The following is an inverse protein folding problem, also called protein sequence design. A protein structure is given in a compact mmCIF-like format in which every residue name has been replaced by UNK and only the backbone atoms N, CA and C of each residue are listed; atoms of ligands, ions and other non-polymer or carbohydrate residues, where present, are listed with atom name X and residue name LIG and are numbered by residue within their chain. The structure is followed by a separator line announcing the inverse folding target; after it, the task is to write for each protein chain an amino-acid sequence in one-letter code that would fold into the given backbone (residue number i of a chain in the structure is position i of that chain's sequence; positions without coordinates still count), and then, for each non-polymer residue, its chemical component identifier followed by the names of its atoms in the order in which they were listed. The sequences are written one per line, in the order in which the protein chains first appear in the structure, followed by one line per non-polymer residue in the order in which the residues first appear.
data_IF_784235860774
#
_entry.id   IF_784235860774
#
_cell.length_a   1.000
_cell.length_b   1.000
_cell.length_c   1.000
_cell.angle_alpha   90.00
_cell.angle_beta   90.00
_cell.angle_gamma   90.00
#
_symmetry.space_group_name_H-M   'P 1'
#
loop_
_entity.id
_entity.type
_entity.pdbx_description
1 polymer ?
#
# COMPACT_ATOMS: atom_id res chain seq x y z
N UNK A 1 -15.94 15.04 -0.42
CA UNK A 1 -14.72 14.70 0.04
C UNK A 1 -13.41 14.83 -0.99
N UNK A 2 -12.68 15.16 -1.10
CA UNK A 2 -11.47 15.18 -2.41
C UNK A 2 -11.46 13.37 -1.88
N UNK A 3 -10.96 12.95 -0.56
CA UNK A 3 -10.44 11.44 -0.83
C UNK A 3 -11.52 10.47 -0.40
N UNK A 4 -11.30 9.72 -0.42
CA UNK A 4 -12.21 8.22 -0.42
C UNK A 4 -12.17 7.68 1.06
N UNK A 5 -10.66 7.69 0.92
CA UNK A 5 -10.30 7.11 2.60
C UNK A 5 -9.07 7.63 2.60
N UNK A 6 -8.54 7.19 3.97
CA UNK A 6 -6.53 7.67 4.23
C UNK A 6 -6.60 6.17 4.52
N UNK A 7 -4.81 6.37 4.39
CA UNK A 7 -4.40 4.99 5.39
C UNK A 7 -3.13 5.42 6.05
N UNK A 8 -3.38 4.67 7.72
CA UNK A 8 -2.35 5.30 8.48
C UNK A 8 -1.28 5.01 7.79
N UNK A 9 -0.40 5.69 8.91
CA UNK A 9 1.36 4.99 8.85
C UNK A 9 1.25 3.42 9.53
N UNK A 10 2.15 2.72 9.13
CA UNK A 10 2.27 1.00 9.43
C UNK A 10 2.47 1.33 10.99
N UNK A 11 1.29 0.28 11.61
CA UNK A 11 2.18 0.57 13.76
C UNK A 11 2.44 -0.88 13.63
N UNK A 12 3.48 -0.91 14.67
CA UNK A 12 3.55 -2.41 15.00
C UNK A 12 3.07 -2.36 16.53
N UNK A 13 3.28 -3.77 16.84
CA UNK A 13 3.34 -4.25 18.24
C UNK A 13 4.16 -3.31 19.45
N UNK A 14 5.36 -3.41 19.59
CA UNK A 14 6.40 -2.25 19.91
C UNK A 14 6.61 -1.21 19.53
N UNK A 15 7.33 -0.15 19.90
CA UNK A 15 7.28 1.01 19.52
C UNK A 15 8.79 0.89 18.90
N UNK A 16 8.96 0.72 17.02
CA UNK A 16 10.13 1.21 16.49
C UNK A 16 10.44 2.64 16.22
N UNK A 17 12.02 2.63 16.55
CA UNK A 17 12.85 3.84 16.60
C UNK A 17 13.10 4.29 14.72
N UNK A 18 13.21 3.40 13.87
CA UNK A 18 13.73 2.89 12.47
C UNK A 18 14.44 2.91 12.34
N UNK A 19 15.20 3.17 10.90
CA UNK A 19 17.03 3.20 10.28
C UNK A 19 17.59 4.36 11.40
N UNK A 20 19.02 4.20 11.44
CA UNK A 20 19.38 5.69 11.16
C UNK A 20 19.36 6.56 9.54
N UNK A 21 19.36 7.72 10.09
CA UNK A 21 19.58 8.72 8.87
C UNK A 21 20.76 8.43 7.97
N UNK A 22 20.70 8.86 6.77
CA UNK A 22 19.73 9.57 5.81
C UNK A 22 18.56 8.02 5.36
N UNK A 23 17.50 8.61 5.50
CA UNK A 23 16.18 7.69 5.61
C UNK A 23 15.79 7.62 4.17
N UNK A 24 15.79 8.71 3.64
CA UNK A 24 15.31 9.05 1.99
C UNK A 24 16.70 9.76 1.41
N UNK A 25 16.21 9.59 -0.37
CA UNK A 25 17.09 9.96 -0.81
C UNK A 25 16.25 10.65 -2.35
N UNK A 26 15.76 11.98 -2.51
CA UNK A 26 15.07 12.39 -3.82
C UNK A 26 16.19 11.98 -5.00
N UNK A 27 15.00 11.43 -6.29
CA UNK A 27 15.59 11.34 -7.08
C UNK A 27 14.88 12.51 -8.37
N UNK A 28 15.19 12.34 -9.48
CA UNK A 28 14.21 13.35 -10.53
C UNK A 28 13.14 13.19 -10.96
N UNK A 29 12.36 11.73 -10.89
CA UNK A 29 11.12 11.20 -10.95
C UNK A 29 10.82 10.19 -9.80
N UNK A 30 10.49 10.95 -8.32
CA UNK A 30 10.83 9.80 -7.83
C UNK A 30 11.71 9.88 -6.29
N UNK A 31 11.38 8.85 -5.79
CA UNK A 31 12.84 9.12 -4.41
C UNK A 31 12.92 7.12 -3.58
N UNK A 32 13.80 6.96 -3.25
CA UNK A 32 13.98 6.37 -2.32
C UNK A 32 14.30 6.51 -0.88
N UNK A 33 13.41 5.32 -0.26
CA UNK A 33 13.45 5.37 0.97
C UNK A 33 13.42 4.45 1.94
N UNK A 34 14.38 4.53 3.38
CA UNK A 34 14.76 3.31 4.29
C UNK A 34 14.35 3.72 5.86
N UNK A 35 12.92 4.22 5.84
CA UNK A 35 12.37 4.69 7.08
C UNK A 35 13.27 3.63 8.22
N UNK A 36 12.56 1.98 7.76
CA UNK A 36 12.71 1.00 9.39
C UNK A 36 11.30 1.13 9.86
N UNK A 37 10.29 1.67 9.01
CA UNK A 37 8.85 1.71 9.34
C UNK A 37 8.81 2.13 10.61
N UNK A 38 9.74 3.04 11.22
CA UNK A 38 9.46 4.20 12.59
C UNK A 38 7.85 4.71 13.08
N UNK A 39 7.42 3.87 13.90
CA UNK A 39 6.07 4.02 14.56
C UNK A 39 6.27 4.28 16.31
N UNK A 40 5.19 4.05 16.93
CA UNK A 40 5.40 4.78 18.49
C UNK A 40 4.77 3.34 18.99
N UNK A 41 3.91 1.81 18.14
CA UNK A 41 3.66 1.00 18.91
C UNK A 41 2.13 1.00 18.75
N UNK A 42 1.65 0.35 18.98
CA UNK A 42 -0.13 -0.18 18.53
C UNK A 42 -0.61 0.90 19.70
N UNK A 43 -0.18 0.34 21.54
CA UNK A 43 -0.66 1.10 22.49
C UNK A 43 -0.76 2.64 22.24
N UNK A 44 0.37 3.15 21.86
CA UNK A 44 0.76 5.47 21.85
C UNK A 44 -0.24 5.27 21.03
N UNK A 45 -0.40 4.49 19.52
CA UNK A 45 -1.30 4.47 18.51
C UNK A 45 -2.37 4.92 18.64
N UNK A 46 -2.96 3.84 19.67
CA UNK A 46 -4.41 4.21 19.89
C UNK A 46 -5.12 5.04 21.13
N UNK A 47 -3.87 5.42 21.97
CA UNK A 47 -4.70 6.60 22.86
C UNK A 47 -4.40 8.09 21.94
N UNK A 48 -2.87 8.14 21.10
CA UNK A 48 -2.92 9.28 20.64
C UNK A 48 -3.79 9.64 19.50
N UNK A 49 -3.71 8.73 18.22
CA UNK A 49 -4.58 8.83 17.15
C UNK A 49 -6.20 8.20 16.91
N UNK A 50 -6.41 7.42 17.42
CA UNK A 50 -7.54 6.53 18.01
C UNK A 50 -8.85 7.76 18.20
N UNK A 51 -8.61 8.33 19.02
CA UNK A 51 -9.66 9.39 19.56
C UNK A 51 -9.70 10.95 18.60
N UNK A 52 -9.21 10.80 17.56
CA UNK A 52 -9.04 11.72 16.35
C UNK A 52 -9.96 10.92 15.28
N UNK A 53 -9.70 9.70 15.31
CA UNK A 53 -10.70 9.24 14.15
C UNK A 53 -11.89 9.89 13.54
N UNK A 54 -12.91 9.58 14.79
CA UNK A 54 -14.35 10.45 14.50
C UNK A 54 -14.10 11.60 13.91
N UNK A 55 -13.33 12.60 14.28
CA UNK A 55 -13.30 13.60 13.32
C UNK A 55 -12.77 14.44 12.26
N UNK A 56 -12.74 13.28 11.72
CA UNK A 56 -12.02 13.01 10.15
C UNK A 56 -13.32 12.93 9.08
N UNK A 57 -13.11 13.52 8.00
CA UNK A 57 -14.05 13.56 6.64
C UNK A 57 -14.10 12.34 6.15
N UNK A 58 -12.99 11.31 6.19
CA UNK A 58 -12.87 10.46 5.84
C UNK A 58 -12.94 9.35 6.43
N UNK A 59 -13.18 8.18 6.29
CA UNK A 59 -12.77 6.90 6.78
C UNK A 59 -11.14 6.43 6.83
N UNK A 60 -10.64 6.26 7.86
CA UNK A 60 -9.26 5.79 7.92
C UNK A 60 -9.08 4.06 8.36
N UNK A 61 -7.82 3.63 7.26
CA UNK A 61 -7.40 2.57 7.36
C UNK A 61 -6.28 1.99 7.71
N UNK A 62 -6.26 1.01 9.15
CA UNK A 62 -5.34 1.20 9.93
C UNK A 62 -3.82 0.25 9.12
N UNK A 63 -2.55 0.47 9.25
CA UNK A 63 -1.82 -0.65 8.76
C UNK A 63 -1.48 -1.14 9.73
N UNK A 64 -0.93 -2.33 9.66
CA UNK A 64 -0.70 -3.64 10.34
C UNK A 64 0.81 -3.62 9.72
N UNK A 65 2.10 -3.80 10.90
CA UNK A 65 2.94 -4.58 11.16
C UNK A 65 3.76 -5.39 11.68
N UNK A 66 4.22 -6.74 11.45
CA UNK A 66 5.16 -7.21 12.35
C UNK A 66 5.93 -8.32 12.11
N UNK A 67 6.59 -9.26 12.62
CA UNK A 67 7.30 -9.93 12.79
C UNK A 67 7.20 -11.36 13.05
N UNK A 68 5.75 -11.43 13.68
CA UNK A 68 5.50 -13.04 13.79
C UNK A 68 3.72 -12.83 13.63
N UNK A 69 2.97 -13.77 12.71
CA UNK A 69 1.40 -13.85 12.42
C UNK A 69 1.00 -13.32 13.88
N UNK A 70 1.16 -13.54 14.78
CA UNK A 70 0.62 -13.39 15.90
C UNK A 70 0.69 -11.58 16.78
N UNK A 71 1.95 -11.26 16.22
CA UNK A 71 2.32 -9.79 16.07
C UNK A 71 1.58 -8.65 15.26
N UNK A 72 0.76 -9.47 14.37
CA UNK A 72 0.00 -8.55 13.18
C UNK A 72 -1.81 -8.66 13.32
N UNK A 73 -1.49 -10.07 14.22
CA UNK A 73 -3.25 -10.30 14.18
C UNK A 73 -3.36 -9.54 15.88
N UNK A 74 -2.39 -9.20 16.78
CA UNK A 74 -2.65 -8.24 17.88
C UNK A 74 -2.53 -6.60 17.79
N UNK A 75 -1.96 -6.21 16.79
CA UNK A 75 -1.68 -5.01 15.84
C UNK A 75 -3.52 -4.69 15.50
N UNK A 76 -3.50 -5.50 14.82
CA UNK A 76 -5.02 -4.89 14.07
C UNK A 76 -5.96 -4.90 14.92
N UNK A 77 -6.10 -6.01 16.02
CA UNK A 77 -6.94 -5.84 16.88
C UNK A 77 -7.13 -4.76 17.76
N UNK A 78 -5.43 -3.79 17.93
CA UNK A 78 -5.82 -2.78 18.46
C UNK A 78 -5.93 -1.38 17.84
N UNK A 79 -5.82 -1.78 16.17
CA UNK A 79 -6.55 -0.76 15.40
C UNK A 79 -8.10 -0.78 15.39
N UNK A 80 -8.42 -1.92 14.79
CA UNK A 80 -9.87 -2.19 15.04
C UNK A 80 -10.82 -1.19 16.31
N UNK A 81 -10.22 -1.61 17.33
CA UNK A 81 -10.53 -1.18 18.46
C UNK A 81 -10.55 0.59 18.58
N UNK A 82 -9.10 0.94 18.06
CA UNK A 82 -9.17 2.35 17.85
C UNK A 82 -10.11 2.88 16.73
N UNK A 83 -11.18 2.28 15.79
CA UNK A 83 -12.14 2.84 15.15
C UNK A 83 -12.09 2.75 13.78
N UNK A 84 -10.86 2.51 13.19
CA UNK A 84 -10.18 2.37 11.47
C UNK A 84 -11.50 1.50 10.73
N UNK A 85 -11.52 2.05 10.09
CA UNK A 85 -12.73 1.03 9.00
C UNK A 85 -12.02 -0.49 8.04
N UNK A 86 -11.25 -0.04 7.99
CA UNK A 86 -10.63 -1.17 7.37
C UNK A 86 -9.21 -1.52 8.28
N UNK A 87 -8.36 -2.97 7.90
CA UNK A 87 -6.86 -3.17 8.04
C UNK A 87 -6.03 -3.29 6.96
N UNK A 88 -5.04 -2.49 6.37
CA UNK A 88 -4.19 -3.32 5.77
C UNK A 88 -2.68 -3.76 5.88
N UNK A 89 -2.71 -5.09 6.05
CA UNK A 89 -2.01 -6.04 6.22
C UNK A 89 -0.43 -5.52 5.61
N UNK A 90 0.29 -4.96 6.01
CA UNK A 90 1.97 -4.31 5.44
C UNK A 90 2.93 -5.66 5.23
N UNK A 91 3.16 -6.59 4.07
CA UNK A 91 4.01 -7.83 4.30
C UNK A 91 5.58 -7.60 4.12
N UNK A 92 5.74 -6.23 3.54
CA UNK A 92 6.93 -6.04 3.37
C UNK A 92 7.91 -6.27 4.22
N UNK A 93 7.37 -6.39 5.53
CA UNK A 93 8.96 -6.65 6.84
C UNK A 93 10.02 -8.15 6.45
N UNK A 94 10.97 -8.02 6.85
CA UNK A 94 11.05 -9.21 7.21
C UNK A 94 10.63 -10.01 8.16
N UNK A 95 10.31 -11.66 7.30
CA UNK A 95 9.91 -12.47 8.63
C UNK A 95 10.95 -12.77 10.09
N UNK A 96 10.45 -13.12 11.47
CA UNK A 96 12.08 -13.71 11.78
C UNK A 96 11.50 -14.83 11.98
N UNK A 97 10.69 -16.28 11.68
CA UNK A 97 10.60 -17.37 11.48
C UNK A 97 11.22 -17.81 10.52
N UNK A 98 11.86 -17.30 9.76
CA UNK A 98 12.51 -17.52 8.69
C UNK A 98 13.19 -16.50 7.96
N UNK A 99 14.44 -16.87 7.03
CA UNK A 99 15.41 -15.83 6.32
C UNK A 99 15.06 -15.19 5.05
N UNK A 100 13.53 -15.02 4.73
CA UNK A 100 12.78 -14.51 3.56
C UNK A 100 11.51 -13.50 4.14
N UNK A 101 11.29 -12.52 3.13
CA UNK A 101 10.40 -11.83 3.51
C UNK A 101 8.93 -11.91 3.48
N UNK A 102 7.91 -12.04 4.26
CA UNK A 102 6.12 -12.61 4.04
C UNK A 102 6.30 -12.47 2.92
N UNK A 103 6.58 -10.99 2.26
CA UNK A 103 5.28 -10.62 0.69
C UNK A 103 6.16 -11.54 0.01
N UNK A 104 7.22 -12.28 0.12
CA UNK A 104 7.78 -13.29 -1.33
C UNK A 104 7.21 -14.42 -0.98
N UNK A 105 6.74 -14.67 0.27
CA UNK A 105 6.36 -16.44 0.06
C UNK A 105 5.16 -16.52 0.37
N UNK A 106 4.12 -17.45 -0.57
CA UNK A 106 2.60 -17.58 -0.12
C UNK A 106 2.39 -18.35 0.83
N UNK A 107 3.10 -19.23 1.37
CA UNK A 107 2.55 -19.69 2.92
C UNK A 107 2.91 -18.39 4.29
N UNK A 108 3.62 -17.95 4.01
CA UNK A 108 4.11 -17.05 5.02
C UNK A 108 2.84 -15.73 5.16
N UNK A 109 3.19 -15.36 4.00
CA UNK A 109 2.02 -13.82 3.51
C UNK A 109 0.59 -14.67 3.97
N UNK A 110 -0.14 -15.94 3.97
CA UNK A 110 -1.30 -16.57 3.68
C UNK A 110 -1.44 -16.32 5.47
N UNK A 111 -0.52 -16.90 6.32
CA UNK A 111 -0.64 -17.34 7.47
C UNK A 111 -0.79 -15.90 8.13
N UNK A 112 -0.32 -14.90 7.68
CA UNK A 112 -0.37 -13.41 8.25
C UNK A 112 -1.66 -13.06 8.00
N UNK A 113 -2.45 -13.54 6.70
CA UNK A 113 -3.73 -12.59 6.65
C UNK A 113 -4.90 -13.58 7.24
N UNK A 114 -4.62 -15.17 7.27
CA UNK A 114 -5.41 -15.83 8.43
C UNK A 114 -5.67 -15.45 9.82
N UNK A 115 -4.45 -15.27 10.40
CA UNK A 115 -4.52 -14.40 11.34
C UNK A 115 -5.09 -13.46 12.19
N UNK A 116 -4.78 -12.47 11.17
CA UNK A 116 -4.85 -11.39 10.72
C UNK A 116 -6.62 -11.09 10.89
N UNK A 117 -7.73 -11.98 9.97
CA UNK A 117 -8.86 -12.29 9.84
C UNK A 117 -9.40 -12.90 10.94
N UNK A 118 -8.56 -13.83 11.38
CA UNK A 118 -9.75 -14.14 12.37
C UNK A 118 -9.49 -13.69 13.93
N UNK A 119 -8.74 -12.37 13.63
CA UNK A 119 -8.17 -11.31 15.30
C UNK A 119 -9.43 -10.23 15.11
N UNK A 120 -10.28 -10.08 13.65
CA UNK A 120 -10.63 -8.47 13.28
C UNK A 120 -12.05 -8.63 12.69
N UNK A 121 -13.38 -7.96 12.93
CA UNK A 121 -14.57 -8.23 12.14
C UNK A 121 -14.63 -7.11 11.30
N UNK A 122 -14.14 -6.27 11.02
CA UNK A 122 -13.77 -5.28 10.03
C UNK A 122 -13.11 -5.67 8.78
N UNK A 123 -13.12 -5.12 7.51
CA UNK A 123 -12.53 -5.78 6.15
C UNK A 123 -10.80 -5.37 6.63
N UNK A 124 -10.08 -6.51 5.78
CA UNK A 124 -8.98 -7.14 5.94
C UNK A 124 -8.51 -7.03 4.42
N UNK A 125 -7.09 -6.17 4.64
CA UNK A 125 -6.62 -5.95 3.08
C UNK A 125 -4.98 -6.57 3.21
N UNK A 126 -3.97 -6.92 1.92
CA UNK A 126 -2.78 -7.31 1.91
C UNK A 126 -2.21 -6.25 1.17
N UNK A 127 -1.20 -5.73 1.92
CA UNK A 127 -0.09 -4.48 0.67
C UNK A 127 0.58 -5.90 -0.09
N UNK A 128 0.54 -6.02 -1.08
CA UNK A 128 1.89 -6.78 -1.71
C UNK A 128 3.04 -6.04 -2.33
N UNK A 129 3.98 -7.02 -2.40
CA UNK A 129 5.31 -6.63 -3.07
C UNK A 129 5.27 -6.91 -4.75
N UNK A 130 5.80 -5.57 -5.37
CA UNK A 130 6.19 -5.57 -6.51
C UNK A 130 7.47 -6.59 -7.06
N UNK A 131 7.96 -6.84 -5.87
CA UNK A 131 9.31 -7.74 -6.27
C UNK A 131 9.51 -8.87 -5.81
N UNK A 132 8.13 -9.40 -5.71
CA UNK A 132 7.54 -10.98 -5.74
C UNK A 132 7.65 -11.77 -7.13
N UNK A 133 8.64 -12.72 -7.73
CA UNK A 133 8.38 -13.45 -8.73
C UNK A 133 6.77 -13.76 -9.25
N UNK A 134 5.82 -14.33 -8.68
CA UNK A 134 4.56 -14.39 -9.14
C UNK A 134 3.80 -13.76 -8.09
N UNK A 135 3.37 -12.27 -8.17
CA UNK A 135 2.60 -11.33 -7.76
C UNK A 135 1.22 -12.14 -7.48
N UNK A 136 0.68 -12.88 -8.98
CA UNK A 136 -0.86 -13.35 -9.03
C UNK A 136 -1.03 -14.59 -8.06
N UNK A 137 0.34 -15.41 -7.63
CA UNK A 137 0.04 -16.19 -6.58
C UNK A 137 0.10 -15.88 -5.05
N UNK A 138 0.61 -14.92 -4.77
CA UNK A 138 0.83 -14.51 -3.74
C UNK A 138 -0.67 -13.75 -3.24
N UNK A 139 -1.22 -12.95 -4.51
CA UNK A 139 -2.61 -12.29 -4.11
C UNK A 139 -3.10 -12.92 -4.21
N UNK A 140 -3.77 -14.39 -5.01
CA UNK A 140 -4.25 -15.74 -4.64
C UNK A 140 -4.31 -16.45 -3.14
N UNK A 141 -2.84 -16.23 -2.82
CA UNK A 141 -2.87 -17.17 -1.27
C UNK A 141 -3.18 -16.11 -0.35
N UNK A 142 -3.16 -15.00 -0.42
CA UNK A 142 -3.80 -14.23 0.72
C UNK A 142 -5.33 -13.81 0.55
N UNK A 143 -5.91 -13.75 -0.92
CA UNK A 143 -7.39 -13.91 -1.09
C UNK A 143 -8.32 -15.07 -0.22
N UNK A 144 -7.20 -16.27 0.03
CA UNK A 144 -7.70 -17.49 -0.03
C UNK A 144 -7.94 -17.89 1.36
N UNK A 145 -6.59 -17.06 1.95
CA UNK A 145 -6.51 -17.01 3.88
C UNK A 145 -7.48 -16.05 4.01
N UNK A 146 -8.63 -15.24 3.26
CA UNK A 146 -9.49 -14.11 3.65
C UNK A 146 -9.35 -12.81 3.39
N UNK A 147 -8.14 -12.52 3.07
CA UNK A 147 -8.45 -10.81 2.72
C UNK A 147 -9.42 -10.76 1.46
N UNK A 148 -10.26 -9.37 2.16
CA UNK A 148 -11.40 -8.91 1.54
C UNK A 148 -10.64 -8.11 0.25
N UNK A 149 -9.36 -7.46 0.35
CA UNK A 149 -8.86 -6.76 -1.03
C UNK A 149 -7.09 -6.84 -0.87
N UNK A 150 -6.89 -6.54 -2.55
CA UNK A 150 -5.04 -6.17 -1.96
C UNK A 150 -4.69 -4.74 -2.56
N UNK A 151 -3.77 -4.71 -1.84
CA UNK A 151 -3.53 -3.42 -2.64
C UNK A 151 -1.84 -3.23 -3.04
N UNK A 152 -1.80 -2.62 -4.42
CA UNK A 152 -0.71 -3.44 -5.37
C UNK A 152 -0.14 -1.79 -5.99
N UNK A 153 0.96 -1.70 -5.59
CA UNK A 153 2.00 -2.34 -4.91
C UNK A 153 2.57 -1.21 -3.87
N UNK A 154 3.55 -2.18 -3.05
CA UNK A 154 4.28 -1.60 -2.19
C UNK A 154 5.65 -0.91 -3.06
N UNK A 155 6.45 -0.02 -2.68
CA UNK A 155 7.83 -0.14 -3.26
C UNK A 155 8.68 -0.90 -3.58
N UNK A 156 9.89 -0.68 -5.10
CA UNK A 156 9.98 -1.58 -5.88
C UNK A 156 11.41 -1.39 -5.44
N UNK A 157 12.61 -2.20 -4.98
CA UNK A 157 13.70 -2.45 -4.58
C UNK A 157 14.81 -1.39 -5.13
N UNK A 158 15.88 -0.48 -4.43
CA UNK A 158 16.66 0.19 -5.41
C UNK A 158 17.94 0.73 -4.28
N UNK A 159 18.70 1.51 -4.95
CA UNK A 159 20.02 1.81 -4.41
C UNK A 159 20.48 3.38 -5.19
N UNK A 160 21.21 3.60 -4.33
CA UNK A 160 21.79 5.05 -4.93
C UNK A 160 23.27 5.30 -4.20
N UNK A 161 24.25 5.75 -4.67
CA UNK A 161 25.61 5.80 -4.36
C UNK A 161 25.91 7.42 -4.61
N UNK A 162 26.17 8.08 -4.02
CA UNK A 162 26.97 9.31 -4.38
C UNK A 162 28.50 8.98 -4.48
N UNK A 163 28.87 9.53 -5.96
CA UNK A 163 29.37 9.12 -6.87
C UNK A 163 30.97 10.01 -6.06
N UNK A 164 30.86 10.96 -5.59
CA UNK A 164 31.80 11.87 -5.06
C UNK A 164 32.34 11.16 -3.26
N UNK A 165 31.88 10.78 -2.57
CA UNK A 165 31.83 10.42 -1.23
C UNK A 165 32.11 8.88 -1.36
N UNK A 166 31.75 7.83 -2.00
CA UNK A 166 31.55 6.67 -2.82
C UNK A 166 30.72 6.08 -1.94
N UNK A 167 29.65 6.80 -0.84
CA UNK A 167 28.74 6.38 0.48
C UNK A 167 27.47 5.76 -0.46
N UNK A 168 26.32 5.23 -0.09
CA UNK A 168 25.58 4.79 0.03
C UNK A 168 24.34 6.31 0.19
N UNK A 169 23.81 6.24 -0.92
CA UNK A 169 22.85 7.60 -0.39
C UNK A 169 21.31 7.71 0.51
N UNK A 170 21.42 6.41 1.39
CA UNK A 170 20.88 5.61 2.50
C UNK A 170 21.17 4.94 3.47
N UNK A 171 21.39 5.26 4.49
CA UNK A 171 22.00 4.51 5.84
C UNK A 171 21.99 2.71 5.38
N UNK A 172 20.90 2.60 5.01
CA UNK A 172 20.29 1.09 4.59
C UNK A 172 20.75 0.71 3.25
N UNK A 173 21.60 1.68 2.41
CA UNK A 173 21.75 1.21 1.30
C UNK A 173 21.05 0.94 0.26
N UNK A 174 20.43 -0.05 0.26
CA UNK A 174 19.42 -0.77 -0.48
C UNK A 174 18.08 -0.13 -0.32
N UNK A 175 16.80 0.64 -0.50
CA UNK A 175 15.55 0.71 -0.33
C UNK A 175 14.51 0.38 -1.06
N UNK A 176 13.27 0.95 -0.60
CA UNK A 176 12.39 1.19 -1.46
C UNK A 176 12.18 2.37 -2.33
N UNK A 177 12.52 2.48 -3.78
CA UNK A 177 11.54 3.07 -4.48
C UNK A 177 10.11 3.31 -4.79
N UNK A 178 10.09 4.55 -4.50
CA UNK A 178 8.69 5.65 -5.59
C UNK A 178 8.72 6.23 -6.36
N UNK A 179 7.81 6.46 -6.69
CA UNK A 179 7.19 7.59 -7.56
C UNK A 179 6.91 7.42 -9.00
N UNK A 180 6.94 8.60 -9.89
CA UNK A 180 6.14 8.01 -11.52
C UNK A 180 6.94 6.81 -12.34
N UNK A 181 8.01 6.75 -11.72
CA UNK A 181 8.56 5.14 -12.34
C UNK A 181 8.57 4.06 -12.32
N UNK A 182 7.81 3.55 -11.01
CA UNK A 182 6.97 2.76 -10.75
C UNK A 182 6.11 2.68 -11.40
N UNK A 183 5.30 3.78 -11.69
CA UNK A 183 4.19 2.81 -12.45
C UNK A 183 4.07 2.32 -13.49
N UNK A 184 4.58 1.87 -14.24
CA UNK A 184 4.57 1.07 -15.37
C UNK A 184 4.07 -0.83 -15.13
N UNK A 185 5.31 -1.00 -13.83
CA UNK A 185 5.64 -1.90 -12.91
C UNK A 185 4.35 -2.36 -12.22
N UNK A 186 3.79 -1.17 -11.51
CA UNK A 186 2.48 -1.64 -10.84
C UNK A 186 1.58 -1.62 -11.48
N UNK A 187 1.37 -1.10 -12.67
CA UNK A 187 0.00 -1.07 -13.57
C UNK A 187 -0.09 -2.59 -14.23
N UNK A 188 1.36 -3.10 -14.33
CA UNK A 188 1.38 -4.52 -14.28
C UNK A 188 0.95 -5.63 -13.54
N UNK A 189 1.15 -5.46 -12.37
CA UNK A 189 0.28 -6.09 -11.47
C UNK A 189 -0.82 -5.83 -11.50
N UNK A 190 -1.36 -4.78 -11.23
CA UNK A 190 -2.82 -4.61 -11.12
C UNK A 190 -3.89 -5.69 -12.59
N UNK A 191 -2.76 -5.34 -13.58
CA UNK A 191 -3.36 -5.85 -14.38
C UNK A 191 -3.14 -7.89 -14.75
N UNK A 192 -2.48 -8.39 -14.50
CA UNK A 192 -2.12 -10.02 -14.03
C UNK A 192 -2.59 -10.17 -13.18
N UNK A 193 -2.95 -9.85 -11.42
CA UNK A 193 -3.90 -9.82 -10.63
C UNK A 193 -5.27 -10.37 -11.06
N UNK A 194 -5.79 -8.88 -11.96
CA UNK A 194 -7.38 -8.67 -12.27
C UNK A 194 -7.49 -9.53 -12.98
N UNK A 195 -6.42 -10.03 -14.10
CA UNK A 195 -7.36 -10.94 -15.35
C UNK A 195 -7.18 -12.95 -14.43
N UNK A 196 -6.42 -12.55 -13.50
CA UNK A 196 -6.82 -14.08 -13.04
C UNK A 196 -7.22 -14.03 -11.90
N UNK A 197 -7.68 -13.15 -11.00
CA UNK A 197 -8.53 -12.87 -9.96
C UNK A 197 -9.79 -11.58 -10.60
N UNK A 198 -10.30 -11.82 -10.87
CA UNK A 198 -11.55 -10.69 -11.41
C UNK A 198 -12.22 -10.13 -10.66
N UNK A 199 -12.40 -10.91 -9.28
CA UNK A 199 -13.56 -10.54 -8.55
C UNK A 199 -12.82 -9.99 -7.09
N UNK A 200 -11.44 -10.16 -6.92
CA UNK A 200 -10.51 -9.53 -5.78
C UNK A 200 -10.81 -8.07 -6.12
N UNK A 201 -11.30 -7.36 -4.95
CA UNK A 201 -11.23 -6.07 -5.37
C UNK A 201 -9.16 -5.88 -5.11
N UNK A 202 -9.21 -4.52 -5.86
CA UNK A 202 -7.74 -4.09 -5.94
C UNK A 202 -7.44 -2.49 -6.04
N UNK A 203 -7.16 -2.03 -4.97
CA UNK A 203 -6.41 -1.12 -4.38
C UNK A 203 -5.09 -0.75 -5.37
N UNK A 204 -5.28 0.00 -6.52
CA UNK A 204 -3.69 0.60 -7.23
C UNK A 204 -3.08 1.23 -6.63
N UNK A 205 -1.82 0.93 -6.28
CA UNK A 205 -0.88 2.51 -5.68
C UNK A 205 0.63 1.86 -6.10
N UNK A 206 1.20 3.27 -7.17
CA UNK A 206 2.28 3.18 -7.55
C UNK A 206 2.40 4.00 -8.71
N UNK A 207 3.01 5.43 -8.61
CA UNK A 207 3.40 6.54 -9.33
C UNK A 207 2.44 7.47 -10.00
N UNK A 208 1.32 7.50 -9.36
CA UNK A 208 0.11 8.14 -9.21
C UNK A 208 0.44 9.35 -9.72
N UNK A 209 0.26 10.49 -10.17
CA UNK A 209 0.41 11.65 -10.09
C UNK A 209 -0.75 13.20 -10.60
N UNK A 210 -1.73 11.97 -11.38
CA UNK A 210 -2.38 12.47 -12.63
C UNK A 210 -4.10 12.03 -12.28
N UNK A 211 -5.26 12.60 -12.94
CA UNK A 211 -6.38 12.32 -13.07
C UNK A 211 -6.28 10.94 -14.18
N UNK A 212 -5.09 11.07 -15.21
CA UNK A 212 -4.96 9.90 -16.05
C UNK A 212 -4.94 8.97 -15.52
N UNK A 213 -3.44 9.25 -14.81
CA UNK A 213 -3.10 7.64 -13.95
C UNK A 213 -4.16 7.41 -13.16
N UNK A 214 -4.92 7.64 -12.28
CA UNK A 214 -5.91 7.07 -11.47
C UNK A 214 -6.83 6.13 -13.05
N UNK A 215 -7.09 6.82 -13.88
CA UNK A 215 -8.08 6.08 -14.98
C UNK A 215 -7.34 4.96 -15.39
N UNK A 216 -5.78 5.06 -15.67
CA UNK A 216 -5.11 4.06 -16.30
C UNK A 216 -5.16 2.94 -15.24
N UNK A 217 -5.09 3.07 -13.87
CA UNK A 217 -5.38 1.90 -13.18
C UNK A 217 -6.87 1.21 -12.88
N UNK A 218 -7.99 2.45 -12.51
CA UNK A 218 -9.21 2.18 -12.86
C UNK A 218 -9.72 0.75 -14.30
N UNK A 219 -9.54 1.74 -15.21
CA UNK A 219 -9.02 0.70 -16.80
C UNK A 219 -8.56 -0.55 -16.43
N UNK A 220 -7.65 -0.96 -15.72
CA UNK A 220 -6.30 -1.60 -15.61
C UNK A 220 -6.87 -3.14 -14.61
N UNK A 221 -8.33 -2.43 -14.28
CA UNK A 221 -8.91 -3.43 -13.00
C UNK A 221 -9.15 -2.91 -11.36
N UNK A 222 -8.54 -1.91 -11.32
CA UNK A 222 -8.20 -1.14 -9.50
C UNK A 222 -9.56 -0.70 -9.56
N UNK A 223 -10.32 -0.77 -8.16
CA UNK A 223 -11.70 -0.50 -7.61
C UNK A 223 -11.20 0.69 -6.74
N UNK A 224 -10.19 1.10 -6.58
CA UNK A 224 -9.42 2.19 -5.82
C UNK A 224 -8.25 2.72 -6.53
N UNK A 225 -8.25 3.89 -5.94
CA UNK A 225 -6.16 4.43 -6.39
C UNK A 225 -5.66 4.96 -4.92
N UNK A 226 -5.02 4.38 -4.73
CA UNK A 226 -4.21 5.65 -3.50
C UNK A 226 -2.76 6.14 -4.08
N UNK A 227 -2.78 7.31 -3.76
CA UNK A 227 -1.43 8.12 -4.08
C UNK A 227 -0.46 8.34 -2.29
N UNK A 228 0.70 8.32 -3.18
CA UNK A 228 1.88 8.06 -1.76
C UNK A 228 2.75 9.27 -2.18
N UNK A 229 3.93 8.97 -2.93
CA UNK A 229 4.47 9.85 -3.29
C UNK A 229 4.27 11.48 -3.54
N UNK A 230 3.66 11.80 -4.34
CA UNK A 230 3.00 12.63 -5.06
C UNK A 230 2.56 13.52 -3.70
N UNK A 231 2.23 13.04 -2.59
CA UNK A 231 1.98 13.80 -1.44
C UNK A 231 2.87 14.79 -1.00
N UNK A 232 4.28 14.53 -1.42
CA UNK A 232 5.57 14.70 -0.45
C UNK A 232 5.57 16.47 -1.37
N UNK A 233 5.92 16.21 -2.79
CA UNK A 233 5.63 17.60 -3.22
C UNK A 233 4.50 18.18 -3.69
N UNK A 234 3.43 17.53 -3.55
CA UNK A 234 2.33 18.36 -3.79
C UNK A 234 0.86 18.20 -3.07
N UNK A 235 0.75 18.47 -1.96
CA UNK A 235 -0.61 18.04 -1.09
C UNK A 235 -1.17 18.70 -1.35
N UNK A 236 -1.87 19.21 -2.31
CA UNK A 236 -3.05 19.78 -2.61
C UNK A 236 -3.60 19.06 -3.82
N UNK A 237 -2.62 18.14 -4.36
CA UNK A 237 -2.78 17.10 -5.64
C UNK A 237 -3.96 16.59 -5.61
N UNK A 238 -4.93 15.96 -5.00
CA UNK A 238 -6.65 15.47 -5.25
C UNK A 238 -7.39 16.07 -5.54
N UNK A 239 -7.27 17.44 -5.64
CA UNK A 239 -8.06 18.60 -6.59
C UNK A 239 -8.09 18.52 -7.84
N UNK A 240 -6.96 18.67 -8.42
CA UNK A 240 -6.83 17.88 -9.61
C UNK A 240 -6.76 16.86 -10.33
N UNK A 241 -6.53 15.78 -9.49
CA UNK A 241 -6.48 14.58 -10.08
C UNK A 241 -8.45 14.29 -10.11
N UNK A 242 -9.20 14.50 -8.83
CA UNK A 242 -11.01 14.74 -8.90
C UNK A 242 -11.45 14.88 -9.88
N UNK A 243 -11.14 16.45 -10.67
CA UNK A 243 -11.44 17.15 -11.72
C UNK A 243 -11.61 16.39 -13.04
N UNK A 244 -9.91 15.90 -13.25
CA UNK A 244 -9.48 14.94 -14.09
C UNK A 244 -10.22 13.70 -14.54
N UNK A 245 -10.68 13.12 -13.48
CA UNK A 245 -11.30 11.62 -13.15
C UNK A 245 -12.43 11.91 -13.46
N UNK A 246 -13.29 12.96 -13.25
CA UNK A 246 -14.58 13.21 -13.73
C UNK A 246 -14.84 13.60 -15.51
N UNK A 247 -13.09 14.30 -15.68
CA UNK A 247 -13.51 14.63 -17.16
C UNK A 247 -13.23 13.49 -17.71
N UNK A 248 -12.45 12.36 -17.38
CA UNK A 248 -12.62 11.37 -18.39
C UNK A 248 -13.79 10.38 -18.06
N UNK A 249 -14.39 10.34 -17.18
CA UNK A 249 -15.88 9.10 -16.61
C UNK A 249 -16.86 9.80 -17.88
N UNK A 250 -16.82 11.42 -17.85
CA UNK A 250 -17.71 12.06 -19.34
C UNK A 250 -17.41 11.44 -20.30
N UNK A 251 -15.81 11.61 -20.62
CA UNK A 251 -15.50 11.23 -22.04
C UNK A 251 -15.77 9.90 -22.69
N UNK A 252 -15.48 8.79 -21.54
CA UNK A 252 -16.23 7.38 -21.24
C UNK A 252 -17.28 6.90 -21.36
N UNK A 253 -18.14 7.98 -20.96
CA UNK A 253 -19.75 7.72 -21.10
C UNK A 253 -20.39 7.44 -20.26
N UNK A 254 -19.46 7.01 -19.05
CA UNK A 254 -20.08 6.57 -17.68
C UNK A 254 -20.78 7.44 -16.91
N UNK A 255 -21.63 6.78 -16.25
CA UNK A 255 -22.37 7.28 -15.22
C UNK A 255 -21.81 7.13 -13.82
N UNK A 256 -20.77 6.89 -13.57
CA UNK A 256 -20.47 6.16 -12.06
C UNK A 256 -18.89 5.87 -12.45
N UNK A 257 -17.62 6.39 -11.83
CA UNK A 257 -16.15 6.32 -11.84
C UNK A 257 -15.88 5.08 -11.83
N UNK A 258 -16.90 4.27 -10.87
CA UNK A 258 -16.58 2.56 -10.68
C UNK A 258 -16.69 1.90 -12.19
N UNK A 259 -17.49 2.25 -13.06
CA UNK A 259 -17.93 1.32 -14.30
C UNK A 259 -16.84 1.42 -15.44
N UNK A 260 -15.61 2.42 -14.83
CA UNK A 260 -14.34 2.20 -15.95
C UNK A 260 -13.59 1.31 -15.05
N UNK A 261 -14.07 0.63 -14.02
CA UNK A 261 -12.92 -0.82 -13.84
C UNK A 261 -13.19 -2.13 -14.66
N UNK A 262 -11.88 -2.23 -14.91
CA UNK A 262 -11.78 -3.39 -15.65
C UNK A 262 -11.93 -3.26 -17.52
N UNK A 263 -12.44 -1.90 -17.67
CA UNK A 263 -12.71 -1.23 -18.84
C UNK A 263 -11.43 -1.79 -19.87
N UNK A 264 -10.23 -1.73 -19.83
CA UNK A 264 -9.04 -1.99 -20.56
C UNK A 264 -9.39 -3.13 -21.81
N UNK A 265 -9.66 -2.16 -23.28
CA UNK A 265 -9.00 -3.32 -24.17
C UNK A 265 -8.02 -3.66 -24.81
N UNK A 266 -8.05 -4.92 -25.14
CA UNK A 266 -6.69 -5.42 -25.77
C UNK A 266 -6.75 -5.12 -27.39
N UNK A 267 -5.93 -5.03 -27.65
CA UNK A 267 -5.97 -4.89 -29.57
C UNK A 267 -6.27 -6.03 -30.53
#
# INVERSE_FOLDING_TARGET
SLYGAAVAKSVSEEPWEGRPPPRVAPTEVGMLNGIGIQNPGIHAWSSEIGPRLPGLDVPVWGSAVGTTSDEFARVAKGLESAGVGAVEVNLSCPNLEGESMFALDRSASARVVDAVRNSVGIPVGAKLSPNAEDIVAIARSVADAGADFVTLTNTIWGAAIDPETRRPRLSGVIGGYSGSAIKPIALRCVIEVHRELPHLPIVGCGGVRTGDDVVEYLLAGASAVAIGTAHFEHPGIAKSISHRVAELARHHEVARVSELTGMMEPW
#
